data_IF_028807647080
#
_entry.id   IF_028807647080
#
_cell.length_a   1.000
_cell.length_b   1.000
_cell.length_c   1.000
_cell.angle_alpha   90.00
_cell.angle_beta   90.00
_cell.angle_gamma   90.00
#
_symmetry.space_group_name_H-M   'P 1'
#
loop_
_entity.id
_entity.type
_entity.pdbx_description
1 polymer ?
#
# COMPACT_ATOMS: atom_id res chain seq x y z
N UNK A 1 60.83 -13.05 -1.22
CA UNK A 1 59.75 -13.81 -1.54
C UNK A 1 58.07 -12.95 -1.19
N UNK A 2 57.90 -12.70 -2.07
CA UNK A 2 56.70 -11.61 -2.19
C UNK A 2 55.90 -11.87 -3.69
N UNK A 3 55.39 -13.28 -3.57
CA UNK A 3 53.87 -13.02 -4.96
C UNK A 3 53.33 -14.00 -4.39
N UNK A 4 52.75 -14.24 -2.79
CA UNK A 4 51.78 -15.23 -2.27
C UNK A 4 50.86 -13.67 -1.52
N UNK A 5 50.94 -12.99 -0.66
CA UNK A 5 50.50 -11.93 -0.56
C UNK A 5 48.72 -11.37 -0.93
N UNK A 6 49.85 -11.00 -2.37
CA UNK A 6 48.78 -10.26 -3.66
C UNK A 6 47.52 -11.15 -4.02
N UNK A 7 47.86 -12.12 -4.27
CA UNK A 7 46.38 -13.53 -4.45
C UNK A 7 45.87 -13.29 -3.41
N UNK A 8 45.91 -13.63 -2.42
CA UNK A 8 44.93 -13.86 -1.28
C UNK A 8 44.05 -12.27 -0.77
N UNK A 9 44.62 -11.04 -1.22
CA UNK A 9 44.24 -9.99 -1.31
C UNK A 9 43.18 -9.53 -2.08
N UNK A 10 43.74 -9.90 -3.57
CA UNK A 10 42.76 -9.74 -4.51
C UNK A 10 41.59 -10.88 -4.50
N UNK A 11 41.83 -12.45 -4.03
CA UNK A 11 40.87 -13.20 -3.86
C UNK A 11 39.89 -12.43 -2.34
N UNK A 12 40.56 -11.95 -1.37
CA UNK A 12 39.74 -11.32 -0.62
C UNK A 12 38.66 -9.95 -1.04
N UNK A 13 39.30 -9.15 -1.46
CA UNK A 13 38.23 -8.13 -2.16
C UNK A 13 37.40 -9.09 -3.44
N UNK A 14 37.77 -9.78 -4.19
CA UNK A 14 36.32 -10.56 -4.86
C UNK A 14 35.19 -11.19 -3.51
N UNK A 15 36.18 -11.65 -2.58
CA UNK A 15 34.86 -12.40 -1.71
C UNK A 15 34.08 -11.34 -1.45
N UNK A 16 34.52 -9.96 -0.87
CA UNK A 16 34.02 -8.92 -0.47
C UNK A 16 32.89 -8.26 -1.39
N UNK A 17 33.51 -8.18 -2.43
CA UNK A 17 32.61 -7.84 -3.80
C UNK A 17 31.06 -8.70 -4.20
N UNK A 18 31.38 -9.88 -4.11
CA UNK A 18 30.27 -10.76 -4.47
C UNK A 18 29.70 -10.76 -2.79
N UNK A 19 29.86 -10.72 -1.47
CA UNK A 19 29.28 -10.34 -0.79
C UNK A 19 27.78 -9.61 -0.81
N UNK A 20 28.60 -8.49 -0.69
CA UNK A 20 27.92 -6.75 -0.99
C UNK A 20 26.99 -6.90 -2.24
N UNK A 21 27.37 -7.52 -3.43
CA UNK A 21 26.33 -8.06 -4.22
C UNK A 21 25.32 -8.70 -3.77
N UNK A 22 25.34 -9.55 -2.82
CA UNK A 22 24.48 -10.40 -2.32
C UNK A 22 23.44 -9.75 -1.36
N UNK A 23 23.78 -9.34 -0.92
CA UNK A 23 22.82 -8.20 -0.16
C UNK A 23 22.34 -7.05 -0.50
N UNK A 24 23.29 -6.66 -1.85
CA UNK A 24 22.21 -5.71 -2.77
C UNK A 24 21.31 -6.38 -3.56
N UNK A 25 21.36 -7.60 -3.66
CA UNK A 25 20.33 -8.01 -4.30
C UNK A 25 19.70 -8.72 -3.32
N UNK A 26 20.08 -9.19 -2.37
CA UNK A 26 18.54 -9.88 -1.29
C UNK A 26 17.76 -8.79 -1.01
N UNK A 27 18.24 -7.92 -0.70
CA UNK A 27 17.35 -6.16 -0.56
C UNK A 27 15.95 -6.09 -1.57
N UNK A 28 16.29 -6.48 -2.92
CA UNK A 28 15.31 -6.75 -3.73
C UNK A 28 14.49 -7.62 -4.18
N UNK A 29 14.64 -8.53 -3.59
CA UNK A 29 13.89 -9.97 -3.46
C UNK A 29 12.72 -9.91 -2.02
N UNK A 30 12.69 -8.71 -1.83
CA UNK A 30 11.33 -9.02 -0.73
C UNK A 30 10.31 -8.35 -1.62
N UNK A 31 10.03 -9.22 -2.63
CA UNK A 31 8.51 -9.25 -3.27
C UNK A 31 7.51 -9.34 -2.39
N UNK A 32 6.93 -8.36 -2.06
CA UNK A 32 6.29 -8.46 -1.22
C UNK A 32 5.08 -10.37 -1.75
N UNK A 33 5.10 -11.02 -0.62
CA UNK A 33 4.19 -11.69 -1.07
C UNK A 33 2.51 -11.37 -1.22
N UNK A 34 1.89 -11.75 -2.22
CA UNK A 34 0.53 -11.47 -2.02
C UNK A 34 -0.17 -11.80 -1.49
N UNK A 35 -0.42 -10.64 -0.31
CA UNK A 35 -1.20 -11.56 1.07
C UNK A 35 -2.58 -12.20 0.52
N UNK A 36 -3.19 -11.95 -0.73
CA UNK A 36 -4.45 -12.16 -1.45
C UNK A 36 -4.66 -14.05 -1.01
N UNK A 37 -3.43 -14.95 -1.24
CA UNK A 37 -3.61 -16.11 -0.48
C UNK A 37 -3.95 -16.58 0.61
N UNK A 38 -2.87 -15.56 1.73
CA UNK A 38 -2.75 -16.01 3.21
C UNK A 38 -4.69 -15.69 3.29
N UNK A 39 -5.36 -14.33 3.42
CA UNK A 39 -6.88 -14.27 3.10
C UNK A 39 -8.14 -14.92 2.77
N UNK A 40 -7.17 -15.65 1.89
CA UNK A 40 -8.56 -16.78 1.42
C UNK A 40 -8.76 -17.88 2.60
N UNK A 41 -7.27 -18.26 2.83
CA UNK A 41 -7.08 -19.45 4.37
C UNK A 41 -7.85 -18.92 5.39
N UNK A 42 -7.35 -18.14 5.49
CA UNK A 42 -8.05 -17.30 7.14
C UNK A 42 -9.17 -17.30 6.95
N UNK A 43 -10.05 -16.64 5.67
CA UNK A 43 -11.71 -16.78 5.84
C UNK A 43 -12.51 -18.24 5.98
N UNK A 44 -11.72 -19.02 5.35
CA UNK A 44 -12.18 -20.33 5.47
C UNK A 44 -11.98 -21.18 6.49
N UNK A 45 -10.99 -21.09 7.26
CA UNK A 45 -11.02 -21.94 8.61
C UNK A 45 -12.18 -20.78 9.66
N UNK A 46 -11.87 -19.16 9.23
CA UNK A 46 -13.35 -18.83 10.09
C UNK A 46 -14.78 -19.11 10.12
N UNK A 47 -15.01 -19.39 8.94
CA UNK A 47 -15.86 -20.48 8.63
C UNK A 47 -16.50 -21.52 8.84
N UNK A 48 -15.18 -22.60 8.83
CA UNK A 48 -15.46 -23.91 9.76
C UNK A 48 -15.26 -23.83 11.12
N UNK A 49 -14.80 -22.88 11.82
CA UNK A 49 -14.47 -22.73 13.50
C UNK A 49 -16.44 -22.19 13.34
N UNK A 50 -16.39 -21.39 13.14
CA UNK A 50 -17.81 -20.69 13.28
C UNK A 50 -19.19 -21.96 12.91
N UNK A 51 -19.24 -22.57 11.81
CA UNK A 51 -19.69 -23.73 11.69
C UNK A 51 -20.13 -24.73 12.81
N UNK A 52 -18.70 -25.10 13.38
CA UNK A 52 -18.68 -25.93 14.17
C UNK A 52 -19.18 -25.47 16.50
N UNK A 53 -18.91 -24.34 15.71
CA UNK A 53 -19.62 -23.57 17.27
C UNK A 53 -21.13 -23.17 16.70
N UNK A 54 -21.51 -23.31 15.86
CA UNK A 54 -23.01 -23.13 15.65
C UNK A 54 -23.99 -24.73 15.79
N UNK A 55 -22.95 -25.33 16.33
CA UNK A 55 -23.78 -26.78 16.25
C UNK A 55 -24.18 -27.32 17.56
N UNK A 56 -23.85 -26.33 18.68
CA UNK A 56 -24.36 -26.63 19.94
C UNK A 56 -24.72 -26.13 20.83
N UNK A 57 -25.46 -24.76 19.79
CA UNK A 57 -26.27 -23.93 21.03
C UNK A 57 -27.85 -23.61 19.95
N UNK A 58 -28.54 -24.37 20.40
CA UNK A 58 -30.33 -24.53 19.53
C UNK A 58 -30.97 -23.72 20.94
N UNK A 59 -31.11 -22.42 21.17
CA UNK A 59 -32.48 -22.21 21.50
C UNK A 59 -32.53 -20.95 21.29
N UNK A 60 -33.71 -20.66 20.37
CA UNK A 60 -34.39 -19.62 19.48
C UNK A 60 -34.65 -18.58 21.08
N UNK A 61 -34.74 -17.80 21.59
CA UNK A 61 -35.40 -16.52 21.75
C UNK A 61 -35.01 -15.27 21.73
N UNK A 62 -35.88 -14.38 20.49
CA UNK A 62 -35.98 -12.95 19.92
C UNK A 62 -36.33 -12.10 21.20
N UNK A 63 -35.55 -11.38 21.34
CA UNK A 63 -35.39 -9.79 21.99
C UNK A 63 -34.67 -8.76 21.77
N UNK A 64 -34.54 -8.78 20.45
CA UNK A 64 -33.83 -7.04 20.08
C UNK A 64 -34.35 -5.94 20.41
N UNK A 65 -33.86 -5.49 21.70
CA UNK A 65 -34.21 -3.92 22.14
C UNK A 65 -33.11 -3.60 21.42
N UNK A 66 -33.73 -2.08 20.65
CA UNK A 66 -32.90 -1.25 19.58
C UNK A 66 -31.69 -0.29 20.90
N UNK A 67 -30.60 -1.21 20.88
CA UNK A 67 -29.38 -0.33 21.51
C UNK A 67 -29.26 0.71 20.68
N UNK A 68 -29.82 2.02 20.83
CA UNK A 68 -29.01 3.25 20.37
C UNK A 68 -27.96 3.77 20.06
N UNK A 69 -27.37 3.19 20.88
CA UNK A 69 -26.00 3.66 21.48
C UNK A 69 -24.68 3.10 20.90
N UNK A 70 -24.64 1.87 20.27
CA UNK A 70 -24.05 1.26 19.18
C UNK A 70 -24.22 1.96 17.61
N UNK A 71 -25.14 2.42 17.58
CA UNK A 71 -25.27 2.78 15.86
C UNK A 71 -25.04 3.95 15.84
N UNK A 72 -24.76 4.55 16.97
CA UNK A 72 -23.59 6.00 16.56
C UNK A 72 -22.86 6.06 16.60
N UNK A 73 -21.82 4.92 17.32
CA UNK A 73 -20.23 4.97 17.29
C UNK A 73 -20.22 4.27 16.28
N UNK A 74 -20.60 3.02 15.54
CA UNK A 74 -20.48 2.54 14.07
C UNK A 74 -20.58 3.45 13.32
N UNK A 75 -21.45 4.77 12.84
CA UNK A 75 -21.24 5.51 11.96
C UNK A 75 -20.04 6.40 11.81
N UNK A 76 -19.27 6.51 12.81
CA UNK A 76 -18.03 7.21 12.76
C UNK A 76 -17.17 6.65 12.49
N UNK A 77 -17.42 5.04 12.13
CA UNK A 77 -15.75 4.31 11.48
C UNK A 77 -15.85 4.27 10.10
N UNK A 78 -16.94 4.09 9.43
CA UNK A 78 -17.26 4.41 7.82
C UNK A 78 -17.22 5.44 7.18
N UNK A 79 -17.58 6.68 8.06
CA UNK A 79 -17.65 8.09 7.26
C UNK A 79 -15.54 8.30 6.75
N UNK A 80 -14.80 7.82 7.95
CA UNK A 80 -13.38 7.75 7.51
C UNK A 80 -12.75 7.49 6.31
N UNK A 81 -13.48 6.30 5.63
CA UNK A 81 -12.81 5.54 4.60
C UNK A 81 -13.74 6.34 3.34
N UNK A 82 -14.78 6.88 3.60
CA UNK A 82 -15.20 7.77 2.74
C UNK A 82 -14.54 9.09 2.47
N UNK A 83 -14.13 9.52 3.33
CA UNK A 83 -13.98 10.73 3.27
C UNK A 83 -12.62 11.23 2.34
N UNK A 84 -11.50 10.05 2.24
CA UNK A 84 -10.42 9.42 1.53
C UNK A 84 -11.10 9.32 0.22
N UNK A 85 -11.97 8.38 0.06
CA UNK A 85 -12.07 7.75 -1.56
C UNK A 85 -12.96 8.80 -2.15
N UNK A 86 -13.94 9.64 -1.65
CA UNK A 86 -14.32 11.24 -1.91
C UNK A 86 -13.04 11.85 -2.95
N UNK A 87 -12.14 11.84 -2.28
CA UNK A 87 -10.53 13.09 -2.85
C UNK A 87 -9.93 12.78 -3.86
N UNK A 88 -10.22 11.39 -3.94
CA UNK A 88 -9.56 10.55 -5.44
C UNK A 88 -10.29 10.36 -6.44
N UNK A 89 -12.01 10.66 -6.45
CA UNK A 89 -12.86 9.64 -7.15
C UNK A 89 -12.51 10.31 -8.62
N UNK A 90 -12.15 11.83 -8.67
CA UNK A 90 -11.93 12.28 -9.87
C UNK A 90 -10.74 11.60 -10.47
N UNK A 91 -10.00 11.00 -9.95
CA UNK A 91 -8.47 10.42 -10.80
C UNK A 91 -8.86 8.92 -11.13
N UNK A 92 -10.10 8.44 -10.15
CA UNK A 92 -10.90 7.37 -10.84
C UNK A 92 -11.68 7.69 -12.08
N UNK A 93 -12.03 8.48 -12.55
CA UNK A 93 -13.06 9.18 -13.76
C UNK A 93 -12.28 9.21 -14.77
N UNK A 94 -11.37 10.48 -14.20
CA UNK A 94 -10.22 10.85 -15.40
C UNK A 94 -9.08 10.41 -15.69
N UNK A 95 -8.73 9.95 -16.67
CA UNK A 95 -7.05 8.97 -16.65
C UNK A 95 -5.95 9.98 -16.76
N UNK A 96 -6.44 11.21 -17.51
CA UNK A 96 -5.03 11.96 -18.01
C UNK A 96 -4.94 12.84 -16.49
N UNK A 97 -5.95 13.09 -15.43
CA UNK A 97 -5.86 13.48 -14.20
C UNK A 97 -4.92 12.48 -13.39
N UNK A 98 -5.28 11.57 -13.68
CA UNK A 98 -4.76 10.33 -12.48
C UNK A 98 -3.37 10.46 -12.85
N UNK A 99 -2.94 10.29 -14.43
CA UNK A 99 -1.50 9.91 -14.64
C UNK A 99 -0.64 11.45 -14.13
N UNK A 100 -1.22 12.52 -14.50
CA UNK A 100 -0.73 13.35 -13.97
C UNK A 100 -0.45 13.78 -12.49
N UNK A 101 -1.61 13.39 -11.46
CA UNK A 101 -1.13 13.19 -10.06
C UNK A 101 -0.46 11.88 -9.78
N UNK A 102 -0.52 10.64 -10.35
CA UNK A 102 0.68 9.50 -10.46
C UNK A 102 2.18 10.26 -10.57
N UNK A 103 2.45 11.16 -11.45
CA UNK A 103 3.42 11.35 -12.13
C UNK A 103 4.04 12.26 -11.17
N UNK A 104 3.08 13.26 -10.42
CA UNK A 104 3.74 14.52 -9.59
C UNK A 104 3.62 13.91 -8.16
N UNK A 105 3.21 12.92 -7.47
CA UNK A 105 3.26 12.23 -6.41
C UNK A 105 4.51 11.55 -6.43
N UNK A 106 4.88 10.76 -7.27
CA UNK A 106 6.20 10.09 -7.38
C UNK A 106 7.53 11.04 -7.65
N UNK A 107 7.57 12.16 -8.61
CA UNK A 107 8.58 13.25 -8.61
C UNK A 107 8.70 13.68 -7.42
N UNK A 108 7.50 14.35 -6.77
CA UNK A 108 7.79 15.56 -5.45
C UNK A 108 8.61 14.14 -4.20
N UNK A 109 8.19 13.15 -4.44
CA UNK A 109 7.94 11.87 -3.44
C UNK A 109 7.36 11.96 -2.25
N UNK A 110 6.24 13.03 -2.22
CA UNK A 110 4.81 13.24 -1.28
C UNK A 110 3.68 12.61 -1.51
N UNK A 111 3.86 11.51 -0.56
CA UNK A 111 2.03 10.78 -0.96
C UNK A 111 0.69 11.29 -0.21
N UNK A 112 1.05 12.82 0.14
CA UNK A 112 0.30 13.53 0.62
C UNK A 112 -0.76 14.41 -1.29
N UNK A 113 0.70 14.66 -1.91
CA UNK A 113 0.69 15.30 -3.35
C UNK A 113 -0.48 14.44 -4.31
N UNK A 114 -0.56 13.44 -4.42
CA UNK A 114 -1.92 12.58 -4.97
C UNK A 114 -2.92 12.75 -4.86
N UNK A 115 -3.97 13.13 -3.08
CA UNK A 115 -5.13 13.00 -3.06
C UNK A 115 -5.35 14.73 -3.03
N UNK A 116 -4.11 15.60 -2.84
CA UNK A 116 -4.55 16.80 -2.87
C UNK A 116 -4.30 17.45 -4.24
N UNK A 117 -3.85 16.58 -5.53
CA UNK A 117 -4.06 16.83 -6.92
C UNK A 117 -5.13 16.24 -6.98
N UNK A 118 -5.92 15.21 -6.80
CA UNK A 118 -6.81 14.66 -7.08
C UNK A 118 -8.13 15.40 -7.26
N UNK A 119 -8.11 16.29 -5.66
CA UNK A 119 -9.60 16.94 -5.76
C UNK A 119 -8.92 18.50 -5.92
N UNK A 120 -8.03 18.90 -6.66
CA UNK A 120 -7.46 19.89 -6.84
C UNK A 120 -7.14 21.18 -5.25
N UNK A 121 -6.83 20.46 -4.58
CA UNK A 121 -7.05 20.91 -2.75
C UNK A 121 -5.70 22.16 -2.57
N UNK A 122 -6.04 23.34 -2.48
CA UNK A 122 -4.61 24.43 -2.86
C UNK A 122 -4.48 24.70 -4.26
N UNK A 123 -4.85 24.43 -5.01
CA UNK A 123 -4.86 24.45 -6.73
C UNK A 123 -3.54 23.35 -6.69
N UNK A 124 -3.21 22.38 -6.03
CA UNK A 124 -2.09 21.35 -6.52
C UNK A 124 -2.51 20.70 -7.68
N UNK A 125 -3.33 20.41 -8.53
CA UNK A 125 -3.34 19.86 -9.77
C UNK A 125 -2.86 20.88 -11.11
N UNK A 126 -3.25 22.24 -10.81
CA UNK A 126 -2.46 22.98 -11.60
C UNK A 126 -0.54 23.02 -11.44
N UNK A 127 -0.06 23.55 -10.01
CA UNK A 127 1.12 23.09 -9.85
C UNK A 127 1.94 22.11 -10.21
N UNK A 128 0.75 20.74 -10.04
CA UNK A 128 1.77 19.12 -10.45
C UNK A 128 1.25 19.61 -12.44
N UNK A 129 0.73 20.31 -12.81
CA UNK A 129 0.68 20.55 -14.44
C UNK A 129 1.84 21.27 -14.85
N UNK A 130 2.07 22.31 -14.13
CA UNK A 130 3.33 22.72 -14.32
C UNK A 130 4.57 22.21 -13.82
N UNK A 131 4.72 21.94 -12.78
CA UNK A 131 6.01 21.54 -12.62
C UNK A 131 6.48 19.90 -13.32
N UNK A 132 5.39 18.85 -13.47
CA UNK A 132 5.20 17.74 -14.47
C UNK A 132 5.76 18.19 -16.02
N UNK A 133 5.15 19.01 -16.56
CA UNK A 133 5.52 19.76 -17.90
C UNK A 133 6.24 20.17 -17.81
N UNK A 134 7.15 20.80 -16.76
CA UNK A 134 7.95 22.07 -17.12
C UNK A 134 9.41 21.47 -18.24
N UNK A 135 9.14 22.67 -18.97
CA UNK A 135 10.78 22.16 -20.24
C UNK A 135 10.10 20.92 -21.33
N UNK A 136 9.10 20.42 -20.99
CA UNK A 136 8.73 19.82 -22.30
C UNK A 136 7.86 19.98 -23.79
N UNK A 137 7.71 21.31 -23.52
CA UNK A 137 7.58 21.84 -24.84
C UNK A 137 8.61 21.86 -25.88
N UNK A 138 8.36 20.57 -26.75
CA UNK A 138 8.78 21.04 -27.93
C UNK A 138 8.31 20.73 -28.94
#
# INVERSE_FOLDING_TARGET
MAFKSSTKMMNSVRIVFVLVCLVSLASHSTARPSSVRHSRQLRLIDHLLRSRTAAEGRTHHNHHTPNHQHQRRSADYEDYYDADYKRVQQCYEDEDINELCQRCSKVTKSSIVFPMCCNNEDHTMTWCREYVYYGIQT
#
